data_IF_787143192363
#
_entry.id   IF_787143192363
#
_cell.length_a   1.000
_cell.length_b   1.000
_cell.length_c   1.000
_cell.angle_alpha   90.00
_cell.angle_beta   90.00
_cell.angle_gamma   90.00
#
_symmetry.space_group_name_H-M   'P 1'
#
loop_
_entity.id
_entity.type
_entity.pdbx_description
1 polymer ?
#
# COMPACT_ATOMS: atom_id res chain seq x y z
N UNK A 1 10.28 -5.06 25.49
CA UNK A 1 10.25 -5.22 23.83
C UNK A 1 10.95 -6.98 23.74
N UNK A 2 10.23 -7.51 23.19
CA UNK A 2 10.88 -9.10 22.77
C UNK A 2 11.59 -8.89 21.49
N UNK A 3 12.80 -10.40 21.60
CA UNK A 3 13.99 -10.02 20.50
C UNK A 3 13.45 -10.16 19.23
N UNK A 4 12.14 -10.29 18.62
CA UNK A 4 10.99 -10.84 17.53
C UNK A 4 10.97 -9.86 16.94
N UNK A 5 10.28 -8.61 17.77
CA UNK A 5 9.37 -7.92 17.20
C UNK A 5 9.78 -6.01 18.22
N UNK A 6 9.86 -5.16 17.31
CA UNK A 6 9.93 -3.86 17.12
C UNK A 6 9.62 -2.74 16.73
N UNK A 7 9.15 -1.57 17.29
CA UNK A 7 8.39 -0.65 16.89
C UNK A 7 9.59 0.57 16.38
N UNK A 8 9.47 0.56 14.61
CA UNK A 8 10.70 1.51 14.84
C UNK A 8 9.92 3.17 13.97
N UNK A 9 10.72 3.69 13.53
CA UNK A 9 10.56 5.13 13.13
C UNK A 9 11.27 5.55 11.94
N UNK A 10 11.05 4.85 10.36
CA UNK A 10 11.02 4.75 9.30
C UNK A 10 10.13 5.83 8.75
N UNK A 11 11.05 6.53 7.97
CA UNK A 11 10.02 7.33 7.10
C UNK A 11 10.49 7.05 5.78
N UNK A 12 9.29 6.67 4.67
CA UNK A 12 9.39 6.02 3.61
C UNK A 12 8.82 7.17 3.01
N UNK A 13 9.31 7.14 1.30
CA UNK A 13 9.02 7.94 0.16
C UNK A 13 7.65 7.44 -0.64
N UNK A 14 7.30 6.13 0.03
CA UNK A 14 5.70 5.57 -0.39
C UNK A 14 5.98 4.73 -1.33
N UNK A 15 7.65 3.84 -1.41
CA UNK A 15 7.49 3.13 -2.34
C UNK A 15 8.33 1.82 -1.66
N UNK A 16 7.88 0.67 -1.97
CA UNK A 16 8.16 -0.70 -1.62
C UNK A 16 9.89 -0.90 -1.69
N UNK A 17 10.71 -1.14 -0.86
CA UNK A 17 11.88 -1.28 -0.56
C UNK A 17 13.18 -0.14 -0.82
N UNK A 18 12.29 1.04 -0.79
CA UNK A 18 13.40 2.34 -0.84
C UNK A 18 13.61 2.67 -2.12
N UNK A 19 13.08 2.07 -3.41
CA UNK A 19 12.74 3.07 -4.73
C UNK A 19 12.99 3.91 -4.90
N UNK A 20 13.48 4.36 -5.73
CA UNK A 20 13.02 6.05 -6.05
C UNK A 20 12.79 5.73 -7.72
N UNK A 21 11.66 5.89 -7.86
CA UNK A 21 11.22 5.52 -9.32
C UNK A 21 10.49 6.87 -9.49
N UNK A 22 11.33 8.13 -10.29
CA UNK A 22 9.92 9.27 -10.74
C UNK A 22 10.08 10.52 -9.30
N UNK A 23 9.17 11.32 -9.99
CA UNK A 23 8.86 11.91 -8.95
C UNK A 23 7.30 11.61 -7.97
N UNK A 24 8.04 12.10 -6.84
CA UNK A 24 7.01 11.47 -5.98
C UNK A 24 5.43 12.50 -5.86
N UNK A 25 5.16 13.16 -6.50
CA UNK A 25 4.21 14.16 -6.66
C UNK A 25 3.36 13.08 -7.65
N UNK A 26 4.07 12.53 -8.48
CA UNK A 26 3.62 11.47 -9.86
C UNK A 26 3.07 10.08 -9.09
N UNK A 27 3.54 9.38 -7.96
CA UNK A 27 3.26 8.88 -7.47
C UNK A 27 2.39 8.78 -6.18
N UNK A 28 1.66 10.03 -5.57
CA UNK A 28 0.70 10.67 -4.87
C UNK A 28 -0.24 10.85 -5.84
N UNK A 29 -0.28 11.47 -7.29
CA UNK A 29 -1.84 11.18 -7.84
C UNK A 29 -1.63 10.10 -8.60
N UNK A 30 -0.95 8.96 -9.06
CA UNK A 30 -1.09 7.55 -9.48
C UNK A 30 -1.58 7.20 -8.11
N UNK A 31 -1.34 7.15 -6.91
CA UNK A 31 -2.61 7.06 -5.36
C UNK A 31 -3.70 7.52 -5.26
N UNK A 32 -4.29 8.44 -6.10
CA UNK A 32 -5.41 9.53 -5.64
C UNK A 32 -6.11 8.04 -6.92
N UNK A 33 -5.67 8.45 -8.48
CA UNK A 33 -6.42 8.12 -9.37
C UNK A 33 -6.16 6.83 -8.99
N UNK A 34 -6.11 5.54 -8.42
CA UNK A 34 -5.97 4.45 -7.68
C UNK A 34 -7.16 3.61 -6.93
N UNK A 35 -7.01 4.93 -5.90
CA UNK A 35 -7.86 4.31 -4.80
C UNK A 35 -8.85 5.06 -5.48
N UNK A 36 -9.54 6.20 -5.94
CA UNK A 36 -10.76 6.74 -6.79
C UNK A 36 -11.16 5.62 -7.60
N UNK A 37 -10.73 4.66 -8.43
CA UNK A 37 -10.58 3.73 -9.34
C UNK A 37 -10.93 2.55 -8.92
N UNK A 38 -10.53 2.29 -7.37
CA UNK A 38 -11.16 1.09 -6.57
C UNK A 38 -12.35 1.18 -6.04
N UNK A 39 -12.44 2.45 -5.00
CA UNK A 39 -13.73 2.99 -4.77
C UNK A 39 -15.05 3.05 -5.49
N UNK A 40 -14.72 3.25 -6.64
CA UNK A 40 -16.00 3.13 -7.59
C UNK A 40 -15.82 1.71 -8.48
N UNK A 41 -15.07 0.72 -8.07
CA UNK A 41 -15.26 -0.74 -8.36
C UNK A 41 -15.89 -1.21 -7.16
N UNK A 42 -15.58 -0.95 -5.90
CA UNK A 42 -16.25 -1.44 -4.91
C UNK A 42 -17.68 -1.17 -5.02
N UNK A 43 -17.95 -0.26 -5.17
CA UNK A 43 -19.36 0.55 -5.69
C UNK A 43 -20.25 0.08 -6.39
N UNK A 44 -19.30 -0.46 -7.84
CA UNK A 44 -19.94 -1.37 -8.20
C UNK A 44 -20.18 -3.04 -7.39
N UNK A 45 -19.39 -3.30 -7.35
CA UNK A 45 -20.04 -4.68 -7.02
C UNK A 45 -20.86 -4.71 -5.70
N UNK A 46 -20.98 -3.85 -4.91
CA UNK A 46 -22.09 -3.53 -4.01
C UNK A 46 -23.24 -3.57 -4.38
N UNK A 47 -23.50 -3.04 -5.77
CA UNK A 47 -24.39 -3.32 -6.33
C UNK A 47 -24.59 -3.95 -7.24
N UNK A 48 -23.96 -5.05 -7.48
CA UNK A 48 -23.91 -6.66 -7.70
C UNK A 48 -23.89 -7.34 -7.08
N UNK A 49 -24.51 -7.08 -5.73
CA UNK A 49 -24.84 -7.73 -4.64
C UNK A 49 -23.14 -8.74 -4.16
N UNK A 50 -22.09 -8.46 -4.58
CA UNK A 50 -20.68 -9.56 -4.28
C UNK A 50 -21.01 -10.08 -3.22
N UNK A 51 -20.27 -10.56 -2.39
CA UNK A 51 -20.19 -11.57 -1.57
C UNK A 51 -19.54 -10.96 -0.37
N UNK A 52 -20.15 -10.40 0.78
CA UNK A 52 -19.82 -9.87 1.51
C UNK A 52 -18.24 -9.71 2.20
N UNK A 53 -17.14 -11.08 2.72
CA UNK A 53 -16.27 -11.23 2.65
C UNK A 53 -15.14 -10.67 1.45
N UNK A 54 -15.69 -11.02 0.33
CA UNK A 54 -14.75 -10.12 -0.88
C UNK A 54 -15.29 -8.38 -0.64
N UNK A 55 -15.88 -7.66 -0.34
CA UNK A 55 -16.30 -6.43 -0.37
C UNK A 55 -15.85 -5.98 1.03
N UNK A 56 -15.60 -6.63 2.17
CA UNK A 56 -14.49 -6.35 3.31
C UNK A 56 -12.98 -6.23 3.20
N UNK A 57 -12.65 -7.19 2.42
CA UNK A 57 -11.37 -7.60 1.62
C UNK A 57 -10.87 -6.11 0.90
N UNK A 58 -11.65 -6.38 -0.25
CA UNK A 58 -11.58 -4.48 -1.00
C UNK A 58 -11.56 -3.57 -0.32
N UNK A 59 -12.78 -3.12 0.84
CA UNK A 59 -12.27 -2.12 2.15
C UNK A 59 -11.44 -1.95 2.56
N UNK A 60 -10.99 -2.89 2.95
CA UNK A 60 -9.55 -3.13 3.66
C UNK A 60 -8.07 -2.62 3.43
N UNK A 61 -8.29 -3.02 1.62
CA UNK A 61 -7.41 -2.51 0.56
C UNK A 61 -7.54 -1.22 0.62
N UNK A 62 -8.30 -0.52 0.25
CA UNK A 62 -8.88 0.90 0.00
C UNK A 62 -8.75 1.99 1.44
N UNK A 63 -9.00 1.25 2.34
CA UNK A 63 -8.82 2.12 3.78
C UNK A 63 -7.35 1.79 4.05
N UNK A 64 -6.58 1.19 3.94
CA UNK A 64 -4.75 1.18 3.32
C UNK A 64 -4.13 2.09 2.85
N UNK A 65 -4.76 1.74 1.34
CA UNK A 65 -4.24 2.72 0.39
C UNK A 65 -4.61 4.35 0.87
N UNK A 66 -5.84 4.45 1.06
CA UNK A 66 -6.44 6.01 1.77
C UNK A 66 -5.51 6.71 2.84
N UNK A 67 -4.91 5.79 3.72
CA UNK A 67 -4.54 5.55 5.15
C UNK A 67 -3.19 5.79 4.77
N UNK A 68 -2.35 5.60 3.82
CA UNK A 68 -0.73 5.94 3.26
C UNK A 68 -1.11 7.30 2.45
N UNK A 69 -1.77 7.56 1.55
CA UNK A 69 -2.46 8.77 1.44
C UNK A 69 -2.41 10.14 2.16
N UNK A 70 -3.52 9.59 2.75
CA UNK A 70 -3.65 10.77 3.99
C UNK A 70 -2.08 11.75 4.74
N UNK A 71 -1.45 10.39 4.78
CA UNK A 71 -0.35 10.44 5.59
C UNK A 71 0.87 11.33 4.37
N UNK A 72 0.93 11.09 3.34
CA UNK A 72 1.53 11.89 2.17
C UNK A 72 0.84 13.19 1.42
N UNK A 73 -0.04 13.44 1.97
CA UNK A 73 -0.77 14.79 2.15
C UNK A 73 -0.86 15.94 3.21
N UNK A 74 -1.16 15.01 4.40
CA UNK A 74 -0.67 15.89 5.65
C UNK A 74 0.83 15.78 6.64
N UNK A 75 1.53 14.81 6.55
CA UNK A 75 2.62 14.74 7.04
C UNK A 75 3.60 15.63 6.95
N UNK A 76 3.90 16.12 5.51
CA UNK A 76 4.92 17.87 4.75
C UNK A 76 4.51 18.49 5.75
N UNK A 77 3.18 18.94 5.79
CA UNK A 77 2.31 20.40 6.36
C UNK A 77 2.37 20.10 7.65
N UNK A 78 2.28 19.57 8.56
CA UNK A 78 1.89 19.14 9.87
C UNK A 78 3.56 19.27 10.81
N UNK A 79 4.76 18.19 10.13
CA UNK A 79 5.63 17.99 10.75
C UNK A 79 7.20 18.40 10.16
N UNK A 80 7.78 19.05 11.13
CA UNK A 80 9.34 18.90 10.93
C UNK A 80 10.35 17.86 10.18
N UNK A 81 10.80 17.95 9.78
CA UNK A 81 11.94 16.74 9.28
C UNK A 81 12.18 16.26 10.30
N UNK A 82 12.32 15.20 10.26
CA UNK A 82 13.29 14.06 11.08
C UNK A 82 14.99 14.28 11.16
N UNK A 83 15.83 13.78 11.90
CA UNK A 83 17.28 13.70 11.72
C UNK A 83 17.34 12.54 12.76
N UNK A 84 18.78 11.74 12.43
CA UNK A 84 19.47 10.60 12.93
C UNK A 84 19.06 10.80 14.42
N UNK A 85 19.18 12.34 15.08
CA UNK A 85 19.20 12.66 16.46
C UNK A 85 17.55 12.88 17.55
N UNK A 86 16.81 12.85 16.44
CA UNK A 86 15.38 13.56 16.78
C UNK A 86 14.20 13.19 16.02
N UNK A 87 13.51 12.61 16.73
CA UNK A 87 11.99 12.08 15.98
C UNK A 87 11.11 13.94 15.79
N UNK A 88 10.59 13.69 14.52
CA UNK A 88 9.76 14.77 14.10
C UNK A 88 8.57 14.73 15.05
N UNK A 89 7.99 16.42 15.21
CA UNK A 89 7.49 17.02 16.14
C UNK A 89 6.69 17.74 15.24
N UNK A 90 5.08 18.36 15.73
CA UNK A 90 4.07 18.93 14.98
C UNK A 90 4.54 20.47 15.06
N UNK A 91 4.46 21.11 13.56
CA UNK A 91 4.80 22.59 13.43
C UNK A 91 3.62 22.91 13.11
N UNK A 92 3.21 24.61 12.94
CA UNK A 92 2.55 25.19 12.35
C UNK A 92 2.35 24.95 11.43
N UNK A 93 0.31 24.46 10.94
CA UNK A 93 0.32 23.82 9.37
C UNK A 93 0.77 24.78 8.34
N UNK A 94 1.18 24.10 7.52
CA UNK A 94 1.91 24.96 6.15
C UNK A 94 3.45 25.30 6.43
N UNK A 95 3.64 25.12 7.44
CA UNK A 95 5.34 25.32 7.76
C UNK A 95 6.36 24.08 7.95
N UNK A 96 5.73 22.78 7.80
CA UNK A 96 6.37 21.27 7.76
C UNK A 96 7.90 20.98 6.41
N UNK A 97 8.15 20.25 6.54
CA UNK A 97 8.93 20.06 5.58
C UNK A 97 9.08 19.92 4.11
N UNK A 98 7.53 19.53 3.99
CA UNK A 98 7.02 19.26 2.71
C UNK A 98 5.79 19.93 2.41
N UNK A 99 5.33 20.24 0.75
CA UNK A 99 4.34 20.57 0.30
C UNK A 99 3.15 19.35 0.52
N UNK A 100 1.88 19.82 0.10
CA UNK A 100 0.78 19.15 -0.37
C UNK A 100 1.05 17.80 -0.72
N UNK A 101 0.84 16.20 -0.69
CA UNK A 101 1.15 15.44 -1.28
C UNK A 101 2.36 14.74 -1.45
N UNK A 102 3.43 15.47 -0.66
CA UNK A 102 4.94 15.60 -0.62
C UNK A 102 4.81 15.05 0.73
N UNK A 103 4.01 14.13 1.60
CA UNK A 103 4.78 14.11 3.16
C UNK A 103 4.91 13.01 2.89
N UNK A 104 5.71 12.16 4.09
CA UNK A 104 6.49 10.39 3.91
C UNK A 104 5.81 9.86 4.74
N UNK A 105 5.09 8.72 4.27
CA UNK A 105 4.78 7.74 5.30
C UNK A 105 5.54 7.29 6.12
N UNK A 106 5.17 6.80 7.65
CA UNK A 106 5.55 6.17 8.47
C UNK A 106 5.49 5.00 8.58
N UNK A 107 6.59 4.24 8.46
CA UNK A 107 6.60 2.72 8.46
C UNK A 107 7.24 1.94 10.40
N UNK A 108 6.73 1.32 10.48
CA UNK A 108 6.59 1.32 12.45
C UNK A 108 6.94 -0.23 12.66
N UNK A 109 6.11 -1.38 12.17
CA UNK A 109 6.44 -2.44 12.53
C UNK A 109 7.50 -3.28 11.71
N UNK A 110 8.61 -3.73 12.97
CA UNK A 110 9.63 -4.86 12.60
C UNK A 110 9.69 -6.11 12.98
N UNK A 111 9.54 -7.15 11.99
CA UNK A 111 9.74 -8.09 12.82
C UNK A 111 11.17 -9.03 12.08
N UNK A 112 12.27 -8.80 12.51
CA UNK A 112 13.66 -9.38 12.53
C UNK A 112 13.38 -11.01 13.21
N UNK A 113 12.89 -11.78 12.19
CA UNK A 113 12.25 -13.27 12.76
C UNK A 113 13.42 -14.47 12.89
N UNK A 114 14.40 -13.80 12.39
CA UNK A 114 15.69 -14.54 11.98
C UNK A 114 16.92 -14.02 11.25
N UNK A 115 17.71 -14.08 12.80
CA UNK A 115 18.83 -12.94 12.40
C UNK A 115 20.04 -14.00 12.30
N UNK A 116 20.42 -14.30 11.13
CA UNK A 116 22.36 -14.91 11.49
C UNK A 116 22.69 -14.60 10.18
N UNK A 117 24.45 -15.17 9.90
CA UNK A 117 24.98 -14.92 9.09
C UNK A 117 25.22 -16.02 8.03
N UNK A 118 25.03 -15.79 6.65
CA UNK A 118 25.11 -16.64 5.80
C UNK A 118 27.07 -17.29 5.97
N UNK A 119 26.58 -18.94 5.88
CA UNK A 119 27.84 -19.32 5.75
C UNK A 119 28.82 -19.39 4.68
N UNK A 120 30.49 -19.47 5.48
CA UNK A 120 31.26 -18.58 4.73
C UNK A 120 31.38 -19.28 3.57
N UNK A 121 31.16 -20.51 3.19
CA UNK A 121 31.19 -21.61 1.96
C UNK A 121 30.31 -21.15 0.97
N UNK A 122 29.35 -20.09 1.31
CA UNK A 122 28.63 -19.57 0.02
C UNK A 122 29.01 -18.69 -0.53
N UNK A 123 29.08 -18.89 -2.25
CA UNK A 123 29.91 -17.79 -2.76
C UNK A 123 28.89 -16.37 -3.14
N UNK A 124 29.41 -15.35 -2.95
CA UNK A 124 29.01 -13.77 -3.05
C UNK A 124 28.48 -13.25 -1.95
N UNK A 125 27.79 -14.68 -0.40
CA UNK A 125 27.13 -13.27 0.22
C UNK A 125 27.99 -14.15 1.84
N UNK A 126 28.63 -15.34 1.60
CA UNK A 126 29.49 -15.89 2.56
C UNK A 126 29.98 -14.75 3.72
N UNK A 127 29.65 -15.32 5.40
CA UNK A 127 29.77 -14.34 5.99
C UNK A 127 28.97 -12.83 5.97
N UNK A 128 27.81 -12.52 5.05
CA UNK A 128 27.14 -11.15 5.37
C UNK A 128 26.09 -11.81 6.14
N UNK A 129 25.55 -10.45 6.84
CA UNK A 129 24.23 -10.50 8.13
C UNK A 129 22.96 -10.78 6.91
N UNK A 130 22.17 -11.96 7.46
CA UNK A 130 21.01 -12.42 7.30
C UNK A 130 20.33 -12.30 7.84
N UNK A 131 19.19 -11.14 7.91
CA UNK A 131 17.58 -11.27 8.55
C UNK A 131 16.47 -11.82 7.69
N UNK A 132 16.27 -12.70 8.13
CA UNK A 132 14.54 -13.06 7.29
C UNK A 132 13.67 -12.14 7.55
N UNK A 133 12.57 -11.67 7.10
CA UNK A 133 11.55 -10.71 7.12
C UNK A 133 12.13 -9.32 7.51
N UNK A 134 12.60 -8.38 6.30
CA UNK A 134 13.52 -7.46 6.87
C UNK A 134 12.90 -5.96 7.06
N UNK A 135 11.87 -6.17 5.75
CA UNK A 135 11.13 -5.10 5.56
C UNK A 135 10.45 -4.36 6.98
N UNK A 136 10.39 -3.16 6.70
CA UNK A 136 9.50 -2.66 8.04
C UNK A 136 8.06 -2.19 7.56
N UNK A 137 7.23 -2.25 7.90
CA UNK A 137 5.79 -1.39 7.46
C UNK A 137 5.06 -0.81 8.30
N UNK A 138 4.13 -0.37 8.15
CA UNK A 138 2.85 -0.11 8.60
C UNK A 138 1.41 -0.78 8.77
N UNK A 139 0.64 -0.11 9.51
CA UNK A 139 -0.94 -1.19 9.45
C UNK A 139 -1.55 -1.15 8.68
N UNK A 140 -1.95 0.05 7.40
CA UNK A 140 -2.26 -0.03 5.95
C UNK A 140 -1.71 -0.67 5.27
N UNK A 141 -0.32 -1.30 5.20
CA UNK A 141 0.66 -2.63 4.45
C UNK A 141 0.09 -3.70 5.13
N UNK A 142 -0.27 -3.51 6.38
CA UNK A 142 -1.08 -5.08 6.64
C UNK A 142 -2.32 -5.28 6.01
N UNK A 143 -3.33 -4.01 6.13
CA UNK A 143 -4.11 -4.04 5.93
C UNK A 143 -4.51 -4.83 4.41
N UNK A 144 -3.34 -3.95 3.37
CA UNK A 144 -3.65 -4.33 1.91
C UNK A 144 -2.93 -5.48 1.42
N UNK A 145 -1.70 -6.06 2.26
CA UNK A 145 -1.12 -7.35 2.30
C UNK A 145 -2.01 -8.54 2.48
N UNK A 146 -2.58 -8.83 3.67
CA UNK A 146 -3.60 -9.58 3.98
C UNK A 146 -4.50 -9.85 3.14
N UNK A 147 -5.56 -8.94 2.90
CA UNK A 147 -6.56 -8.48 2.22
C UNK A 147 -6.53 -9.27 0.84
N UNK A 148 -4.87 -8.92 0.01
CA UNK A 148 -4.83 -9.25 -1.26
C UNK A 148 -4.67 -10.78 -1.53
N UNK A 149 -3.73 -10.91 -0.20
CA UNK A 149 -3.46 -12.57 -0.13
C UNK A 149 -5.09 -13.81 -0.04
N UNK A 150 -5.89 -12.78 1.13
CA UNK A 150 -6.83 -13.56 1.08
C UNK A 150 -7.97 -13.40 -0.01
N UNK A 151 -7.99 -12.39 -0.48
CA UNK A 151 -8.61 -12.28 -2.17
C UNK A 151 -8.62 -13.49 -3.18
N UNK A 152 -7.04 -13.50 -3.01
CA UNK A 152 -6.26 -14.35 -4.22
C UNK A 152 -6.47 -15.82 -3.96
N UNK A 153 -6.60 -16.19 -2.47
CA UNK A 153 -7.16 -17.60 -1.69
C UNK A 153 -8.60 -17.97 -1.80
N UNK A 154 -9.43 -17.29 -1.53
CA UNK A 154 -10.74 -17.37 -1.72
C UNK A 154 -11.61 -16.80 -2.34
N UNK A 155 -11.38 -15.98 -2.96
CA UNK A 155 -12.17 -15.07 -4.03
C UNK A 155 -11.82 -14.98 -5.53
N UNK A 156 -10.62 -16.07 -5.80
CA UNK A 156 -10.78 -15.92 -7.28
C UNK A 156 -11.57 -15.63 -8.65
N UNK A 157 -12.70 -16.73 -8.09
CA UNK A 157 -13.57 -16.63 -8.79
C UNK A 157 -14.70 -15.23 -9.25
N UNK A 158 -14.75 -13.97 -8.32
CA UNK A 158 -15.39 -13.01 -7.83
C UNK A 158 -14.10 -12.29 -8.86
N UNK A 159 -12.70 -12.11 -8.77
CA UNK A 159 -12.03 -11.22 -9.64
C UNK A 159 -11.97 -11.85 -11.41
N UNK A 160 -12.14 -13.01 -11.45
CA UNK A 160 -12.37 -13.90 -12.64
C UNK A 160 -13.71 -13.66 -13.44
N UNK A 161 -14.73 -13.52 -12.73
CA UNK A 161 -16.25 -12.80 -13.02
C UNK A 161 -15.80 -10.97 -13.93
N UNK A 162 -14.83 -10.35 -13.32
CA UNK A 162 -14.36 -9.57 -14.05
C UNK A 162 -14.02 -8.79 -15.31
N UNK A 163 -13.44 -10.74 -15.53
CA UNK A 163 -12.54 -10.31 -16.78
C UNK A 163 -13.86 -10.62 -17.95
N UNK A 164 -14.93 -11.46 -17.86
CA UNK A 164 -15.44 -12.16 -18.37
C UNK A 164 -16.70 -10.85 -18.66
N UNK A 165 -17.25 -10.39 -18.03
CA UNK A 165 -18.74 -9.36 -18.01
C UNK A 165 -18.37 -7.97 -18.62
N UNK A 166 -16.83 -7.78 -18.70
CA UNK A 166 -16.81 -6.56 -19.77
C UNK A 166 -16.80 -7.06 -21.02
N UNK A 167 -16.45 -8.47 -21.23
CA UNK A 167 -16.87 -8.68 -22.77
C UNK A 167 -18.35 -9.12 -23.73
N UNK A 168 -18.98 -9.42 -22.44
CA UNK A 168 -20.65 -9.37 -22.53
C UNK A 168 -21.52 -7.88 -22.19
N UNK A 169 -21.21 -7.22 -22.05
CA UNK A 169 -21.96 -5.90 -22.02
C UNK A 169 -21.41 -4.85 -22.89
N UNK A 170 -21.02 -5.46 -24.08
CA UNK A 170 -21.47 -4.53 -25.61
C UNK A 170 -22.97 -4.61 -26.07
N UNK A 171 -23.39 -3.13 -25.54
CA UNK A 171 -24.92 -3.26 -25.79
C UNK A 171 -25.41 -3.89 -27.30
N UNK A 172 -26.01 -4.73 -27.00
CA UNK A 172 -27.36 -5.38 -28.66
C UNK A 172 -27.88 -4.17 -29.34
N UNK A 173 -27.79 -2.85 -28.28
CA UNK A 173 -28.62 -2.28 -28.93
C UNK A 173 -28.27 -1.36 -30.47
N UNK A 174 -27.05 -1.48 -31.17
CA UNK A 174 -26.80 -0.98 -32.09
C UNK A 174 -26.78 -1.70 -33.40
N UNK A 175 -27.23 -3.00 -33.16
CA UNK A 175 -27.57 -3.75 -34.01
C UNK A 175 -28.71 -4.31 -34.99
N UNK A 176 -29.76 -3.33 -34.20
CA UNK A 176 -31.13 -3.19 -34.55
C UNK A 176 -31.82 -1.90 -35.68
N UNK A 177 -30.66 -0.70 -35.57
CA UNK A 177 -30.95 0.06 -36.32
C UNK A 177 -30.15 0.29 -37.41
N UNK A 178 -29.82 -0.39 -38.16
CA UNK A 178 -29.45 -0.49 -39.64
C UNK A 178 -30.02 -1.78 -40.28
N UNK A 179 -30.91 -2.36 -40.44
CA UNK A 179 -32.52 -3.08 -41.30
C UNK A 179 -33.45 -1.91 -41.70
#
# INVERSE_FOLDING_TARGET
MTDWFYITFIENNGMAFGMQLGSKIVLSLFRVIAISALGYYIWLEVKRKAKTGYLVCLSLVLAGAAGNLIDCMFYGLMFNASSPYYLSYFVPFGTGYAPFLMGKVVDMFYFPLIETEWPQWMPFVGGDHFVFFSPVFNFADSCISVSVVWILLFYRQEISRMSFSRVIDKPKDQAEQEE
#
